data_IF_771649358591
#
_entry.id   IF_771649358591
#
_cell.length_a   1.000
_cell.length_b   1.000
_cell.length_c   1.000
_cell.angle_alpha   90.00
_cell.angle_beta   90.00
_cell.angle_gamma   90.00
#
_symmetry.space_group_name_H-M   'P 1'
#
loop_
_entity.id
_entity.type
_entity.pdbx_description
1 polymer ?
#
# COMPACT_ATOMS: atom_id res chain seq x y z
N UNK A 1 43.82 -15.34 -13.59
CA UNK A 1 44.41 -13.77 -13.43
C UNK A 1 43.09 -12.32 -13.93
N UNK A 2 42.99 -12.40 -15.21
CA UNK A 2 42.45 -11.47 -15.64
C UNK A 2 40.87 -11.92 -15.44
N UNK A 3 40.54 -12.66 -16.10
CA UNK A 3 38.93 -13.67 -15.52
C UNK A 3 38.23 -13.33 -14.52
N UNK A 4 39.31 -13.76 -13.27
CA UNK A 4 39.30 -13.18 -11.96
C UNK A 4 38.82 -11.89 -11.29
N UNK A 5 39.80 -10.99 -12.10
CA UNK A 5 39.86 -9.68 -11.62
C UNK A 5 38.11 -9.55 -12.36
N UNK A 6 38.38 -10.06 -13.15
CA UNK A 6 36.48 -9.76 -13.89
C UNK A 6 35.54 -9.99 -13.34
N UNK A 7 35.77 -11.13 -12.51
CA UNK A 7 34.23 -11.77 -11.68
C UNK A 7 34.70 -10.99 -10.63
N UNK A 8 35.16 -10.94 -9.97
CA UNK A 8 35.54 -9.91 -8.21
C UNK A 8 34.70 -8.57 -9.26
N UNK A 9 35.02 -7.91 -9.96
CA UNK A 9 34.08 -6.93 -10.40
C UNK A 9 32.72 -6.84 -10.71
N UNK A 10 32.47 -8.12 -11.47
CA UNK A 10 30.81 -7.93 -11.45
C UNK A 10 30.43 -8.93 -10.43
N UNK A 11 30.80 -9.23 -9.44
CA UNK A 11 30.17 -10.01 -8.24
C UNK A 11 30.06 -8.41 -7.38
N UNK A 12 31.41 -7.13 -7.04
CA UNK A 12 30.95 -6.38 -6.64
C UNK A 12 29.94 -5.18 -7.03
N UNK A 13 29.54 -5.00 -8.57
CA UNK A 13 28.50 -4.36 -8.91
C UNK A 13 27.22 -5.08 -8.80
N UNK A 14 27.35 -6.51 -8.69
CA UNK A 14 26.29 -7.01 -8.36
C UNK A 14 25.60 -7.22 -7.36
N UNK A 15 26.61 -7.32 -6.12
CA UNK A 15 25.99 -6.95 -4.66
C UNK A 15 25.86 -5.63 -4.35
N UNK A 16 26.38 -4.21 -5.13
CA UNK A 16 25.79 -3.09 -5.09
C UNK A 16 24.30 -2.52 -5.41
N UNK A 17 24.28 -3.51 -6.62
CA UNK A 17 22.86 -3.18 -7.60
C UNK A 17 21.71 -4.48 -6.73
N UNK A 18 21.85 -5.05 -5.66
CA UNK A 18 21.24 -5.88 -4.79
C UNK A 18 20.90 -4.93 -3.49
N UNK A 19 21.77 -4.20 -3.16
CA UNK A 19 21.68 -3.51 -1.92
C UNK A 19 20.89 -2.17 -2.34
N UNK A 20 20.91 -1.81 -3.74
CA UNK A 20 20.43 -0.47 -4.17
C UNK A 20 19.10 -0.84 -4.82
N UNK A 21 18.77 -2.13 -5.27
CA UNK A 21 17.43 -2.60 -5.08
C UNK A 21 16.30 -2.41 -3.63
N UNK A 22 17.06 -2.95 -2.30
CA UNK A 22 16.78 -3.45 -1.38
C UNK A 22 16.12 -2.17 -0.44
N UNK A 23 17.36 -0.96 -0.84
CA UNK A 23 17.15 0.29 0.13
C UNK A 23 16.04 1.07 -0.90
N UNK A 24 15.44 0.71 -2.14
CA UNK A 24 14.47 1.55 -2.84
C UNK A 24 13.61 0.97 -3.14
N UNK A 25 13.61 -0.70 -2.78
CA UNK A 25 12.24 -1.39 -2.64
C UNK A 25 11.43 -1.38 -1.06
N UNK A 26 12.17 -1.44 -0.27
CA UNK A 26 11.67 -2.10 1.08
C UNK A 26 11.20 -0.66 1.76
N UNK A 27 11.02 0.66 1.95
CA UNK A 27 10.41 1.25 2.14
C UNK A 27 9.29 2.25 0.84
N UNK A 28 8.91 1.57 0.39
CA UNK A 28 8.28 1.46 -1.37
C UNK A 28 7.07 1.40 -0.66
N UNK A 29 6.43 0.40 -0.16
CA UNK A 29 4.87 0.16 0.39
C UNK A 29 4.47 1.37 1.66
N UNK A 30 5.25 1.52 3.13
CA UNK A 30 4.94 2.75 3.40
C UNK A 30 5.15 3.80 3.32
N UNK A 31 5.78 4.16 1.97
CA UNK A 31 6.17 5.54 1.54
C UNK A 31 4.53 5.81 1.07
N UNK A 32 4.20 4.37 0.41
CA UNK A 32 2.76 4.44 -0.47
C UNK A 32 1.58 4.71 0.58
N UNK A 33 1.55 4.05 1.50
CA UNK A 33 0.50 4.23 2.68
C UNK A 33 0.45 5.63 3.30
N UNK A 34 1.99 6.33 3.85
CA UNK A 34 1.74 7.47 4.55
C UNK A 34 1.29 8.53 3.41
N UNK A 35 1.64 8.94 2.18
CA UNK A 35 1.07 9.66 0.88
C UNK A 35 -0.59 9.31 0.56
N UNK A 36 -0.74 8.32 1.21
CA UNK A 36 -2.22 8.17 1.27
C UNK A 36 -3.07 8.60 2.52
N UNK A 37 -2.44 8.89 3.38
CA UNK A 37 -2.70 9.04 4.76
C UNK A 37 -3.46 7.83 5.90
N UNK A 38 -3.43 6.55 5.42
CA UNK A 38 -3.30 5.41 5.79
C UNK A 38 -2.89 5.62 7.00
N UNK A 39 -3.33 5.35 8.27
CA UNK A 39 -2.98 5.35 9.64
C UNK A 39 -1.99 4.36 10.17
N UNK A 40 -1.95 3.19 9.56
CA UNK A 40 -0.96 2.70 9.94
C UNK A 40 0.11 2.41 9.08
N UNK A 41 0.86 3.34 8.46
CA UNK A 41 1.63 3.47 7.64
C UNK A 41 2.95 3.19 8.12
N UNK A 42 3.42 3.61 9.26
CA UNK A 42 4.71 3.01 9.67
C UNK A 42 4.64 0.92 9.81
N UNK A 43 3.43 0.52 10.48
CA UNK A 43 3.31 -0.81 10.54
C UNK A 43 3.61 -1.38 9.18
N UNK A 44 2.77 -0.51 8.01
CA UNK A 44 2.82 -1.03 6.25
C UNK A 44 4.90 -1.04 5.93
N UNK A 45 5.35 -0.04 6.26
CA UNK A 45 6.75 0.38 6.32
C UNK A 45 7.87 -0.55 6.90
N UNK A 46 7.30 -1.30 8.11
CA UNK A 46 8.03 -2.61 8.91
C UNK A 46 7.52 -3.81 8.03
N UNK A 47 6.31 -3.71 7.70
CA UNK A 47 6.06 -5.38 6.70
C UNK A 47 6.95 -5.05 5.22
N UNK A 48 6.82 -3.55 4.98
CA UNK A 48 7.95 -3.48 3.92
C UNK A 48 9.32 -4.45 3.54
N UNK A 49 10.00 -3.53 5.24
CA UNK A 49 11.20 -4.44 5.19
C UNK A 49 11.55 -5.72 5.68
N UNK A 50 10.49 -6.55 6.51
CA UNK A 50 10.30 -7.78 6.59
C UNK A 50 9.94 -8.23 5.00
N UNK A 51 9.30 -8.15 4.32
CA UNK A 51 9.48 -8.37 2.45
C UNK A 51 10.84 -8.44 2.42
N UNK A 52 11.17 -7.43 2.26
CA UNK A 52 12.94 -8.03 2.06
C UNK A 52 13.67 -8.81 2.48
N UNK A 53 13.60 -9.11 3.92
CA UNK A 53 14.33 -10.22 4.70
C UNK A 53 13.44 -11.68 4.19
N UNK A 54 12.32 -11.49 4.09
CA UNK A 54 11.76 -12.40 2.87
C UNK A 54 12.04 -13.12 1.67
N UNK A 55 12.97 -12.51 1.08
CA UNK A 55 13.04 -12.36 -0.34
C UNK A 55 12.17 -12.09 -1.25
N UNK A 56 11.30 -10.80 -0.93
CA UNK A 56 9.91 -10.47 -1.12
C UNK A 56 8.96 -10.90 -0.86
N UNK A 57 8.86 -12.31 -0.52
CA UNK A 57 7.48 -12.68 0.18
C UNK A 57 5.97 -11.68 0.64
N UNK A 58 6.80 -11.46 1.97
CA UNK A 58 5.74 -9.92 2.50
C UNK A 58 5.52 -9.06 1.98
N UNK A 59 6.57 -8.68 0.74
CA UNK A 59 6.40 -7.35 0.33
C UNK A 59 4.82 -6.96 -0.92
N UNK A 60 4.51 -7.83 -1.40
CA UNK A 60 3.72 -7.85 -2.08
C UNK A 60 2.02 -7.69 -1.47
N UNK A 61 2.07 -8.62 -0.24
CA UNK A 61 0.97 -8.31 0.98
C UNK A 61 1.04 -6.86 1.86
N UNK A 62 2.31 -6.03 1.83
CA UNK A 62 2.44 -4.84 1.95
C UNK A 62 1.80 -3.95 1.43
N UNK A 63 2.10 -4.08 0.07
CA UNK A 63 1.47 -3.23 -0.91
C UNK A 63 0.36 -3.25 -1.22
N UNK A 64 -0.40 -4.47 -1.02
CA UNK A 64 -1.82 -5.13 -1.11
C UNK A 64 -2.63 -4.21 0.14
N UNK A 65 -1.79 -4.31 1.25
CA UNK A 65 -2.67 -3.17 2.80
C UNK A 65 -2.25 -1.97 2.42
N UNK A 66 -1.27 -1.58 2.00
CA UNK A 66 -0.95 -0.01 1.79
C UNK A 66 -2.38 0.19 0.65
N UNK A 67 -2.97 -0.32 -0.36
CA UNK A 67 -3.73 0.12 -0.64
C UNK A 67 -5.41 0.08 -0.46
N UNK A 68 -5.39 -0.39 1.04
CA UNK A 68 -6.72 -0.76 1.37
C UNK A 68 -7.03 0.64 1.59
N UNK A 69 -8.67 0.97 1.65
CA UNK A 69 -9.21 1.97 2.35
C UNK A 69 -8.98 2.22 4.21
N UNK A 70 -8.52 3.07 4.75
CA UNK A 70 -8.45 2.88 6.29
C UNK A 70 -9.82 2.88 6.43
N UNK A 71 -10.27 2.52 7.97
CA UNK A 71 -11.30 2.45 8.71
C UNK A 71 -12.23 4.13 9.11
N UNK A 72 -11.44 5.36 8.69
CA UNK A 72 -11.50 6.69 8.70
C UNK A 72 -12.13 6.75 7.03
N UNK A 73 -11.50 6.58 6.40
CA UNK A 73 -12.10 6.34 4.52
C UNK A 73 -13.21 5.58 4.84
N UNK A 74 -13.47 4.19 5.28
CA UNK A 74 -14.38 3.86 4.94
C UNK A 74 -15.60 3.98 5.53
N UNK A 75 -15.37 4.85 6.78
CA UNK A 75 -16.74 5.40 7.45
C UNK A 75 -17.39 6.73 6.90
N UNK A 76 -16.18 7.57 6.25
CA UNK A 76 -16.72 8.92 5.37
C UNK A 76 -17.47 8.01 3.96
N UNK A 77 -17.13 7.22 3.32
CA UNK A 77 -17.64 7.01 2.37
C UNK A 77 -19.09 5.93 2.60
N UNK A 78 -19.23 5.20 4.26
CA UNK A 78 -20.38 4.45 4.29
C UNK A 78 -21.31 5.88 4.65
N UNK A 79 -20.53 6.81 5.47
CA UNK A 79 -21.72 8.04 5.78
C UNK A 79 -22.43 8.69 4.53
N UNK A 80 -21.47 8.99 3.64
CA UNK A 80 -22.21 9.55 2.42
C UNK A 80 -23.00 8.79 1.65
N UNK A 81 -22.93 7.93 1.60
CA UNK A 81 -23.88 6.70 1.13
C UNK A 81 -25.19 6.33 1.88
N UNK A 82 -25.31 6.57 2.88
CA UNK A 82 -26.49 6.21 3.89
C UNK A 82 -27.32 7.72 3.83
N UNK A 83 -26.52 9.16 3.94
CA UNK A 83 -27.02 10.13 3.85
C UNK A 83 -27.74 10.30 1.94
N UNK A 84 -27.24 9.90 0.59
CA UNK A 84 -27.78 9.61 -0.58
C UNK A 84 -28.91 8.66 -0.20
N UNK A 85 -28.88 7.23 0.33
CA UNK A 85 -30.01 6.71 0.21
C UNK A 85 -31.38 7.27 1.43
N UNK A 86 -30.94 7.82 2.21
CA UNK A 86 -31.81 8.90 3.39
C UNK A 86 -32.56 9.59 2.18
N UNK A 87 -32.21 10.43 1.11
CA UNK A 87 -32.62 11.36 0.38
C UNK A 87 -33.44 10.81 -0.55
N UNK A 88 -33.34 9.24 -1.10
CA UNK A 88 -34.20 8.77 -2.15
C UNK A 88 -35.25 7.95 -1.17
N UNK A 89 -34.80 7.88 0.36
CA UNK A 89 -36.15 7.78 0.93
C UNK A 89 -37.28 8.62 0.96
N UNK A 90 -36.56 9.48 1.29
CA UNK A 90 -37.36 11.18 1.51
C UNK A 90 -38.32 11.14 0.07
N UNK A 91 -37.80 11.63 -1.00
CA UNK A 91 -38.29 11.47 -2.14
C UNK A 91 -39.36 10.84 -2.63
N UNK A 92 -39.29 9.46 -2.27
CA UNK A 92 -39.91 8.24 -2.26
C UNK A 92 -41.40 8.34 -1.24
N UNK A 93 -40.64 8.85 -0.03
CA UNK A 93 -42.41 8.74 0.78
C UNK A 93 -42.81 10.07 0.58
N UNK A 94 -42.19 10.90 -0.35
CA UNK A 94 -43.30 12.45 -0.77
C UNK A 94 -43.85 12.11 -1.75
N UNK A 95 -43.75 11.16 -2.68
CA UNK A 95 -44.40 10.71 -3.58
C UNK A 95 -45.58 9.54 -3.52
N UNK A 96 -45.24 8.79 -2.45
CA UNK A 96 -46.23 7.59 -2.03
C UNK A 96 -47.44 8.13 -1.76
N UNK A 97 -47.36 9.41 -0.67
CA UNK A 97 -47.99 9.74 0.53
C UNK A 97 -49.50 10.61 -0.30
N UNK A 98 -49.33 10.67 -1.87
CA UNK A 98 -50.04 11.60 -2.45
C UNK A 98 -51.01 10.28 -3.47
N UNK A 99 -50.91 9.11 -3.15
CA UNK A 99 -51.85 8.22 -3.63
C UNK A 99 -52.80 7.71 -2.09
#
# INVERSE_FOLDING_TARGET
MVLDIFALVVFGVLIAFVIFLVVKLGPLPGNIAGKRGHPQADAISVLGWIGVVTLGLAWPFALVWAYTRSGEQQAAYLGERVAAMESDLAALRAHGGDA
#
